data_IF_660786501874
#
_entry.id   IF_660786501874
#
_cell.length_a   1.000
_cell.length_b   1.000
_cell.length_c   1.000
_cell.angle_alpha   90.00
_cell.angle_beta   90.00
_cell.angle_gamma   90.00
#
_symmetry.space_group_name_H-M   'P 1'
#
loop_
_entity.id
_entity.type
_entity.pdbx_description
1 polymer ?
#
# COMPACT_ATOMS: atom_id res chain seq x y z
N UNK A 1 23.47 17.27 -0.15
CA UNK A 1 22.09 17.06 -1.16
C UNK A 1 22.34 15.70 -2.07
N UNK A 2 21.44 14.93 -1.12
CA UNK A 2 21.35 13.64 -1.84
C UNK A 2 19.85 13.34 -2.70
N UNK A 3 19.74 12.63 -3.38
CA UNK A 3 18.48 12.18 -3.91
C UNK A 3 18.18 11.14 -3.71
N UNK A 4 17.21 10.79 -3.07
CA UNK A 4 16.08 9.38 -3.19
C UNK A 4 15.09 9.26 -3.99
N UNK A 5 15.47 7.71 -4.76
CA UNK A 5 14.91 7.11 -5.77
C UNK A 5 13.75 6.36 -5.53
N UNK A 6 12.44 6.61 -5.38
CA UNK A 6 11.36 5.42 -4.96
C UNK A 6 11.45 4.53 -6.01
N UNK A 7 10.65 3.42 -5.71
CA UNK A 7 10.28 2.48 -7.26
C UNK A 7 9.27 2.58 -6.33
N UNK A 8 8.44 2.30 -7.34
CA UNK A 8 6.40 1.88 -6.93
C UNK A 8 6.46 1.53 -8.40
N UNK A 9 5.51 0.17 -8.04
CA UNK A 9 4.92 -0.38 -9.09
C UNK A 9 3.85 0.36 -10.02
N UNK A 10 3.71 1.83 -9.35
CA UNK A 10 2.14 2.62 -10.02
C UNK A 10 0.68 1.87 -10.26
N UNK A 11 0.83 0.14 -9.23
CA UNK A 11 -0.81 -0.08 -9.23
C UNK A 11 -1.86 0.27 -8.09
N UNK A 12 -0.94 1.26 -7.39
CA UNK A 12 -1.89 2.04 -6.16
C UNK A 12 -1.51 3.61 -5.65
N UNK A 13 -2.64 4.01 -5.99
CA UNK A 13 -2.48 5.43 -5.04
C UNK A 13 -1.80 5.30 -3.63
N UNK A 14 -0.54 6.08 -3.42
CA UNK A 14 0.28 5.44 -1.79
C UNK A 14 0.59 7.00 -1.31
N UNK A 15 -0.39 7.77 -0.42
CA UNK A 15 -0.49 9.10 -0.21
C UNK A 15 0.74 9.46 0.90
N UNK A 16 1.48 7.89 1.30
CA UNK A 16 2.66 7.78 1.98
C UNK A 16 3.36 9.33 1.45
N UNK A 17 4.10 8.34 0.03
CA UNK A 17 4.88 8.90 -0.14
C UNK A 17 5.12 10.61 -1.11
N UNK A 18 3.68 11.31 -1.05
CA UNK A 18 4.22 12.81 -0.91
C UNK A 18 4.37 12.93 0.39
N UNK A 19 3.78 12.39 1.80
CA UNK A 19 4.75 12.87 3.09
C UNK A 19 6.29 12.30 3.28
N UNK A 20 6.76 11.47 2.32
CA UNK A 20 7.94 11.25 2.52
C UNK A 20 9.12 12.30 1.73
N UNK A 21 8.31 12.47 0.44
CA UNK A 21 8.68 13.90 -0.33
C UNK A 21 8.91 15.21 0.39
N UNK A 22 7.98 15.40 1.06
CA UNK A 22 8.03 16.59 2.28
C UNK A 22 8.68 16.40 3.31
N UNK A 23 9.01 15.52 3.80
CA UNK A 23 10.01 15.36 4.80
C UNK A 23 11.03 15.27 4.50
N UNK A 24 11.58 14.48 3.74
CA UNK A 24 13.18 14.50 3.46
C UNK A 24 13.50 15.91 2.13
N UNK A 25 12.86 16.18 1.99
CA UNK A 25 12.68 18.00 1.38
C UNK A 25 13.14 18.61 2.77
N UNK A 26 12.40 18.35 3.54
CA UNK A 26 12.14 19.15 4.57
C UNK A 26 13.95 19.26 5.67
N UNK A 27 14.35 18.26 5.24
CA UNK A 27 16.19 17.61 5.86
C UNK A 27 16.93 18.36 4.60
N UNK A 28 16.50 18.51 3.62
CA UNK A 28 17.68 19.28 2.54
C UNK A 28 17.51 18.07 1.75
N UNK A 29 17.03 17.37 1.02
CA UNK A 29 17.08 16.02 0.36
C UNK A 29 16.17 16.06 -0.90
N UNK A 30 16.63 15.43 -2.10
CA UNK A 30 15.53 15.84 -2.92
C UNK A 30 15.16 13.69 -3.07
N UNK A 31 13.50 13.96 -3.28
CA UNK A 31 12.86 12.73 -3.53
C UNK A 31 12.47 12.55 -5.22
N UNK A 32 12.50 11.46 -5.98
CA UNK A 32 12.19 11.25 -7.32
C UNK A 32 11.27 10.02 -7.54
N UNK A 33 10.24 9.81 -7.87
CA UNK A 33 9.42 8.62 -7.35
C UNK A 33 9.14 7.92 -9.10
N UNK A 34 9.55 6.84 -8.95
CA UNK A 34 9.58 6.04 -10.50
C UNK A 34 8.39 5.17 -10.58
N UNK A 35 7.85 4.56 -11.27
CA UNK A 35 6.93 3.79 -11.99
C UNK A 35 8.04 2.45 -12.15
N UNK A 36 8.83 2.90 -12.83
CA UNK A 36 9.70 1.81 -13.56
C UNK A 36 10.89 1.29 -13.26
N UNK A 37 11.81 0.72 -12.97
CA UNK A 37 13.46 0.59 -12.78
C UNK A 37 14.22 1.40 -13.82
N UNK A 38 13.77 1.59 -15.07
CA UNK A 38 14.55 1.91 -15.87
C UNK A 38 14.33 3.35 -15.94
N UNK A 39 13.99 3.88 -15.27
CA UNK A 39 13.45 5.08 -15.10
C UNK A 39 15.13 6.18 -14.15
N UNK A 40 15.34 4.71 -12.94
CA UNK A 40 16.37 5.74 -12.12
C UNK A 40 17.85 5.86 -12.58
N UNK A 41 18.33 6.78 -12.25
CA UNK A 41 19.41 6.99 -12.93
C UNK A 41 20.82 5.68 -12.84
N UNK A 42 21.48 5.44 -13.28
CA UNK A 42 22.51 4.82 -12.76
C UNK A 42 23.59 4.53 -12.15
N UNK A 43 24.10 6.16 -11.69
CA UNK A 43 24.62 6.78 -10.39
C UNK A 43 23.68 7.32 -8.91
N UNK A 44 22.70 7.03 -8.98
CA UNK A 44 21.71 6.79 -7.98
C UNK A 44 22.34 6.29 -6.72
N UNK A 45 22.30 7.05 -5.56
CA UNK A 45 23.21 7.29 -4.65
C UNK A 45 22.19 6.25 -3.56
N UNK A 46 20.99 6.14 -3.82
CA UNK A 46 20.28 5.56 -3.02
C UNK A 46 18.86 4.92 -3.60
N UNK A 47 18.31 3.97 -3.60
CA UNK A 47 17.24 3.38 -4.40
C UNK A 47 16.38 2.84 -2.98
N UNK A 48 14.89 3.42 -3.04
CA UNK A 48 14.45 2.76 -2.01
C UNK A 48 13.04 2.11 -3.21
N UNK A 49 12.89 0.98 -2.68
CA UNK A 49 11.95 -0.14 -3.07
C UNK A 49 11.15 0.02 -2.51
N UNK A 50 9.46 0.16 -3.15
CA UNK A 50 8.33 -0.28 -1.96
C UNK A 50 7.38 -1.00 -2.58
N UNK A 51 7.85 -2.34 -2.31
CA UNK A 51 7.90 -3.74 -2.82
C UNK A 51 6.73 -4.26 -2.68
N UNK A 52 6.29 -4.86 -4.26
CA UNK A 52 6.05 -6.15 -4.17
C UNK A 52 7.28 -7.33 -4.18
N UNK A 53 7.73 -7.26 -5.42
CA UNK A 53 8.87 -8.13 -6.03
C UNK A 53 9.90 -6.77 -6.31
N UNK A 54 11.52 -7.03 -5.65
CA UNK A 54 12.73 -6.95 -6.11
C UNK A 54 13.25 -7.68 -7.52
N UNK A 55 13.17 -6.78 -8.62
CA UNK A 55 14.12 -7.82 -9.46
C UNK A 55 15.89 -8.00 -9.42
N UNK A 56 16.28 -9.76 -9.07
CA UNK A 56 17.35 -10.06 -8.48
C UNK A 56 18.52 -9.25 -9.66
N UNK A 57 18.61 -8.69 -10.70
CA UNK A 57 19.46 -7.78 -11.03
C UNK A 57 19.55 -6.19 -10.54
N UNK A 58 19.20 -6.22 -9.24
CA UNK A 58 19.05 -4.49 -8.68
C UNK A 58 20.23 -4.30 -8.40
N UNK A 59 20.67 -5.36 -7.77
CA UNK A 59 22.07 -4.93 -7.05
C UNK A 59 23.20 -4.49 -8.03
N UNK A 60 23.01 -5.62 -9.24
CA UNK A 60 24.06 -5.81 -10.33
C UNK A 60 23.93 -3.49 -11.14
N UNK A 61 22.50 -3.54 -11.43
CA UNK A 61 22.04 -2.42 -11.86
C UNK A 61 22.50 -1.01 -10.91
N UNK A 62 22.25 -0.96 -9.43
CA UNK A 62 22.96 0.24 -8.96
C UNK A 62 24.08 -0.63 -7.67
N UNK A 63 25.04 -0.80 -8.42
CA UNK A 63 26.08 -1.33 -7.53
C UNK A 63 26.84 -0.65 -6.01
N UNK A 64 26.70 0.76 -6.71
CA UNK A 64 27.62 1.53 -5.12
C UNK A 64 25.68 2.11 -4.72
N UNK A 65 24.67 2.04 -4.95
CA UNK A 65 23.60 2.56 -4.10
C UNK A 65 23.39 1.29 -2.92
N UNK A 66 22.76 3.04 -2.10
CA UNK A 66 22.23 1.93 -0.59
C UNK A 66 20.90 1.58 -1.16
N UNK A 67 20.47 0.16 -0.95
CA UNK A 67 19.02 0.07 -1.37
C UNK A 67 18.34 -0.33 -0.22
N UNK A 68 16.97 0.18 -0.19
CA UNK A 68 16.15 -0.21 1.07
C UNK A 68 15.16 -0.51 0.48
N UNK A 69 14.36 -1.72 0.76
CA UNK A 69 13.31 -2.78 0.70
C UNK A 69 12.28 -2.51 1.43
N UNK A 70 11.36 -1.73 1.30
CA UNK A 70 9.62 -1.41 2.37
C UNK A 70 8.91 -2.66 2.05
N UNK A 71 8.44 -2.99 3.07
CA UNK A 71 7.17 -3.95 2.60
C UNK A 71 6.16 -3.49 3.83
N UNK A 72 5.36 -2.89 3.20
CA UNK A 72 3.98 -2.21 3.53
C UNK A 72 2.93 -3.28 3.98
N UNK A 73 2.77 -4.51 3.76
CA UNK A 73 2.24 -5.78 3.33
C UNK A 73 2.60 -7.27 3.35
N UNK A 74 2.32 -8.32 4.02
CA UNK A 74 2.95 -9.25 3.53
C UNK A 74 1.73 -9.24 1.91
N UNK A 75 2.52 -10.73 1.44
CA UNK A 75 1.26 -10.99 0.19
C UNK A 75 -0.31 -11.57 0.52
N UNK A 76 -1.03 -11.24 0.09
CA UNK A 76 -2.30 -11.92 -0.08
C UNK A 76 -2.95 -12.89 -1.01
N UNK A 77 -4.28 -13.82 -0.93
CA UNK A 77 -4.53 -14.36 -1.03
C UNK A 77 -4.40 -14.48 -3.03
N UNK A 78 -4.60 -15.71 -3.43
CA UNK A 78 -3.82 -16.85 -3.93
C UNK A 78 -2.63 -16.87 -3.46
N UNK A 79 -2.60 -18.31 -2.71
CA UNK A 79 -1.13 -18.96 -2.49
C UNK A 79 -0.22 -17.32 -1.40
N UNK A 80 -0.62 -17.04 -0.56
CA UNK A 80 0.07 -15.28 0.31
C UNK A 80 1.61 -16.80 0.51
N UNK A 81 1.41 -17.80 1.25
CA UNK A 81 2.61 -18.27 1.51
C UNK A 81 3.60 -18.75 0.55
N UNK A 82 3.59 -19.15 -0.30
CA UNK A 82 4.39 -19.32 -1.33
C UNK A 82 5.12 -18.09 -2.19
N UNK A 83 4.48 -16.98 -2.03
CA UNK A 83 4.65 -15.61 -2.56
C UNK A 83 5.90 -14.65 -1.97
N UNK A 84 5.27 -15.58 -0.05
CA UNK A 84 6.02 -14.57 1.03
C UNK A 84 7.18 -15.70 1.06
N UNK A 85 7.69 -17.15 0.85
CA UNK A 85 8.54 -17.50 0.49
C UNK A 85 9.67 -17.59 -0.99
N UNK A 86 9.09 -17.18 -2.04
CA UNK A 86 9.25 -16.70 -2.99
C UNK A 86 10.09 -14.83 -3.09
N UNK A 87 9.24 -14.44 -1.88
CA UNK A 87 10.59 -13.54 -1.74
C UNK A 87 11.61 -13.90 -0.94
N UNK A 88 11.31 -14.41 -0.07
CA UNK A 88 12.40 -14.84 1.16
C UNK A 88 13.71 -15.31 0.39
N UNK A 89 13.58 -16.10 -0.61
CA UNK A 89 14.39 -16.88 -1.38
C UNK A 89 15.06 -16.41 -2.75
N UNK A 90 14.43 -15.46 -3.33
CA UNK A 90 14.73 -14.82 -4.78
C UNK A 90 15.09 -13.52 -4.78
N UNK A 91 14.33 -12.45 -3.90
CA UNK A 91 14.79 -11.59 -3.71
C UNK A 91 16.29 -11.10 -3.53
N UNK A 92 16.97 -10.11 -3.77
CA UNK A 92 18.14 -9.85 -3.73
C UNK A 92 18.29 -9.40 -2.59
N UNK A 93 19.49 -9.54 -1.82
CA UNK A 93 19.77 -8.69 -0.15
C UNK A 93 19.77 -7.67 -0.16
N UNK A 94 19.13 -6.57 0.27
CA UNK A 94 19.43 -4.82 0.63
C UNK A 94 20.10 -4.60 1.15
N UNK A 95 20.71 -3.44 1.83
CA UNK A 95 21.24 -2.71 2.98
C UNK A 95 20.85 -2.60 3.91
N UNK A 96 19.33 -2.43 3.63
CA UNK A 96 18.05 -2.24 4.69
C UNK A 96 16.84 -2.80 4.49
N UNK A 97 15.96 -2.75 5.14
CA UNK A 97 14.86 -3.04 5.47
C UNK A 97 13.76 -2.42 6.23
N UNK A 98 12.24 -2.62 6.09
CA UNK A 98 11.58 -1.00 6.49
C UNK A 98 10.08 -2.51 6.33
N UNK A 99 9.85 -2.66 7.46
CA UNK A 99 8.23 -3.32 7.53
C UNK A 99 7.28 -2.21 8.25
N UNK A 100 6.25 -2.63 7.86
CA UNK A 100 5.10 -1.60 8.35
C UNK A 100 5.12 -2.42 9.96
N UNK A 101 4.96 -3.60 9.90
CA UNK A 101 4.73 -3.87 11.76
C UNK A 101 5.60 -5.40 12.13
N UNK A 102 5.64 -5.43 12.93
CA UNK A 102 6.15 -7.04 13.42
C UNK A 102 5.04 -8.22 12.82
N UNK A 103 4.04 -8.06 12.65
CA UNK A 103 3.50 -8.94 11.89
C UNK A 103 4.11 -9.38 10.39
N UNK A 104 3.87 -8.41 10.07
CA UNK A 104 4.47 -8.35 8.33
C UNK A 104 5.76 -9.16 8.50
N UNK A 105 6.84 -8.28 9.06
CA UNK A 105 8.29 -9.00 9.02
C UNK A 105 8.00 -11.03 9.63
N UNK A 106 7.41 -11.06 10.35
CA UNK A 106 7.43 -12.50 10.67
C UNK A 106 6.65 -13.11 10.02
N UNK A 107 5.81 -12.65 8.89
CA UNK A 107 5.02 -13.36 8.30
C UNK A 107 5.99 -13.44 6.72
N UNK A 108 7.01 -12.75 6.29
CA UNK A 108 7.79 -12.51 5.64
C UNK A 108 9.07 -13.38 5.77
N UNK A 109 9.66 -13.34 7.04
CA UNK A 109 10.51 -14.40 7.62
C UNK A 109 12.17 -14.17 6.83
N UNK A 110 12.14 -12.86 6.77
CA UNK A 110 14.17 -12.99 6.58
C UNK A 110 14.78 -13.47 7.63
N UNK A 111 15.69 -14.04 7.16
CA UNK A 111 16.37 -14.43 8.24
C UNK A 111 17.75 -14.32 8.44
N UNK A 112 18.64 -13.09 7.45
CA UNK A 112 19.99 -13.09 6.58
C UNK A 112 20.43 -12.22 7.61
N UNK A 113 20.19 -11.36 8.63
CA UNK A 113 20.89 -10.55 9.30
C UNK A 113 20.97 -9.23 8.96
N UNK A 114 19.91 -8.96 7.79
CA UNK A 114 19.90 -7.19 7.46
C UNK A 114 19.52 -6.23 8.49
N UNK A 115 19.72 -5.31 8.69
CA UNK A 115 19.33 -4.06 9.41
C UNK A 115 17.73 -4.15 9.02
N UNK A 116 16.84 -4.11 10.32
CA UNK A 116 15.63 -3.84 9.76
C UNK A 116 14.70 -2.72 10.47
N UNK A 117 13.78 -2.22 10.20
CA UNK A 117 12.99 -1.58 11.66
C UNK A 117 11.20 -1.40 11.05
N UNK A 118 10.48 -1.34 12.59
CA UNK A 118 8.79 -1.02 11.73
C UNK A 118 8.90 0.49 11.18
N UNK A 119 7.48 0.55 10.62
CA UNK A 119 7.37 1.99 10.29
C UNK A 119 5.64 1.38 10.46
N UNK A 120 5.59 2.68 11.04
CA UNK A 120 3.84 2.73 11.11
C UNK A 120 3.35 3.58 9.53
N UNK A 121 1.98 3.27 9.82
CA UNK A 121 1.72 4.27 8.30
C UNK A 121 1.89 5.74 8.63
N UNK A 122 2.17 6.43 8.00
CA UNK A 122 2.36 8.25 8.64
C UNK A 122 0.66 8.13 7.92
N UNK A 123 0.04 9.58 8.57
CA UNK A 123 -0.64 10.41 7.57
C UNK A 123 -0.35 11.25 7.66
N UNK A 124 -0.76 12.67 6.34
CA UNK A 124 -0.73 13.51 6.24
C UNK A 124 -1.19 14.17 6.66
N UNK A 125 -0.58 15.39 7.21
CA UNK A 125 -1.02 17.02 8.41
C UNK A 125 -2.15 16.99 7.37
N UNK A 126 -2.21 17.09 6.55
CA UNK A 126 -4.30 17.47 6.25
C UNK A 126 -5.25 16.38 6.69
N UNK A 127 -4.91 15.64 6.85
CA UNK A 127 -5.91 14.49 7.43
C UNK A 127 -6.38 14.72 9.26
N UNK A 128 -4.64 15.53 9.44
CA UNK A 128 -4.98 15.37 11.05
C UNK A 128 -5.72 16.96 11.54
N UNK A 129 -5.84 17.91 10.27
CA UNK A 129 -6.64 19.30 10.63
C UNK A 129 -7.67 19.04 11.25
N UNK A 130 -8.09 19.60 12.44
CA UNK A 130 -9.51 20.00 13.44
C UNK A 130 -11.05 20.08 12.73
N UNK A 131 -10.54 21.47 11.29
CA UNK A 131 -11.70 21.33 10.52
C UNK A 131 -12.18 20.51 10.04
N UNK A 132 -11.37 19.31 9.14
CA UNK A 132 -12.00 18.04 8.70
C UNK A 132 -13.05 17.32 9.99
N UNK A 133 -13.33 17.91 11.30
CA UNK A 133 -13.86 16.93 12.32
C UNK A 133 -15.70 17.85 11.79
N UNK A 134 -16.23 17.98 10.64
CA UNK A 134 -17.49 18.11 10.59
C UNK A 134 -18.20 17.57 11.97
N UNK A 135 -19.36 18.27 12.68
CA UNK A 135 -20.02 17.80 13.51
C UNK A 135 -20.95 16.36 13.19
N UNK A 136 -20.89 15.46 14.10
CA UNK A 136 -21.28 14.09 13.87
C UNK A 136 -22.84 14.27 13.34
N UNK A 137 -23.13 14.78 12.20
CA UNK A 137 -24.71 14.53 11.26
C UNK A 137 -24.50 13.13 11.49
N UNK A 138 -25.77 12.32 12.01
CA UNK A 138 -26.34 10.77 12.23
C UNK A 138 -25.47 10.30 10.90
N UNK A 139 -24.26 9.53 11.34
CA UNK A 139 -23.57 8.83 10.23
C UNK A 139 -24.63 7.76 8.98
N UNK A 140 -24.69 8.16 7.59
CA UNK A 140 -25.67 7.39 6.91
C UNK A 140 -25.18 6.25 6.63
N UNK A 141 -23.54 5.64 6.80
CA UNK A 141 -23.32 4.53 7.01
C UNK A 141 -22.65 4.60 8.30
N UNK A 142 -22.81 2.63 8.20
CA UNK A 142 -22.04 1.97 9.68
C UNK A 142 -20.59 1.98 9.36
N UNK A 143 -20.41 1.65 8.32
CA UNK A 143 -19.27 1.39 7.82
C UNK A 143 -18.84 1.75 6.74
N UNK A 144 -17.54 2.18 5.82
CA UNK A 144 -16.56 2.68 5.05
C UNK A 144 -15.90 1.52 4.18
N UNK A 145 -15.86 0.93 3.23
CA UNK A 145 -14.80 0.44 2.21
C UNK A 145 -13.80 1.15 0.74
N UNK A 146 -12.37 1.35 1.39
CA UNK A 146 -11.67 1.86 0.77
C UNK A 146 -10.91 0.70 0.39
N UNK A 147 -10.38 0.52 -1.13
CA UNK A 147 -9.54 -0.42 -1.21
C UNK A 147 -10.00 -0.84 -3.03
N UNK A 148 -9.30 -2.16 -3.00
CA UNK A 148 -9.46 -2.87 -4.41
C UNK A 148 -10.85 -3.39 -4.34
N UNK A 149 -11.77 -3.16 -4.76
CA UNK A 149 -12.89 -3.15 -5.06
C UNK A 149 -13.34 -4.87 -5.28
N UNK A 150 -12.08 -5.45 -6.24
CA UNK A 150 -11.95 -6.98 -6.55
C UNK A 150 -11.83 -8.05 -5.50
N UNK A 151 -11.41 -7.59 -4.54
CA UNK A 151 -11.54 -8.18 -3.23
C UNK A 151 -13.07 -8.44 -2.55
N UNK A 152 -13.99 -7.62 -2.61
CA UNK A 152 -14.77 -7.33 -2.26
C UNK A 152 -15.94 -9.02 -2.43
N UNK A 153 -15.13 -9.54 -3.85
CA UNK A 153 -16.43 -10.88 -3.87
C UNK A 153 -15.84 -11.92 -3.06
N UNK A 154 -14.52 -12.01 -2.38
CA UNK A 154 -14.46 -12.70 -1.11
C UNK A 154 -15.40 -12.30 0.36
N UNK A 155 -16.03 -11.62 0.05
CA UNK A 155 -16.67 -10.65 1.09
C UNK A 155 -18.13 -11.27 0.98
N UNK A 156 -18.78 -11.49 0.30
CA UNK A 156 -20.35 -11.91 0.51
C UNK A 156 -20.76 -11.98 1.22
N UNK A 157 -20.52 -12.99 2.58
CA UNK A 157 -21.07 -13.72 3.50
C UNK A 157 -20.75 -12.85 4.54
N UNK A 158 -20.45 -11.48 4.21
CA UNK A 158 -20.23 -10.02 5.31
C UNK A 158 -21.80 -9.61 4.82
N UNK A 159 -21.58 -9.56 3.34
CA UNK A 159 -23.05 -8.02 2.89
C UNK A 159 -23.86 -9.50 3.33
N UNK A 160 -24.38 -10.42 3.78
CA UNK A 160 -25.11 -10.57 4.41
C UNK A 160 -25.49 -10.75 5.72
N UNK A 161 -24.66 -10.60 5.88
CA UNK A 161 -24.52 -10.22 7.56
C UNK A 161 -25.05 -9.05 7.51
N UNK A 162 -24.43 -7.74 7.14
CA UNK A 162 -24.46 -6.96 7.18
C UNK A 162 -25.77 -6.07 7.20
N UNK A 163 -26.37 -7.06 6.41
CA UNK A 163 -27.94 -6.77 6.16
C UNK A 163 -29.08 -7.52 6.93
N UNK A 164 -28.64 -8.52 7.21
CA UNK A 164 -29.50 -8.71 8.73
C UNK A 164 -29.54 -8.31 10.04
N UNK A 165 -28.02 -7.83 9.88
CA UNK A 165 -28.12 -6.48 10.69
C UNK A 165 -28.40 -5.24 11.20
N UNK A 166 -29.28 -5.04 9.05
CA UNK A 166 -29.69 -3.02 9.00
C UNK A 166 -28.34 -2.57 9.72
N UNK A 167 -27.26 -3.06 8.93
CA UNK A 167 -26.29 -1.80 8.66
C UNK A 167 -25.72 -1.66 6.92
N UNK A 168 -25.05 -0.80 6.81
CA UNK A 168 -25.01 0.19 5.64
C UNK A 168 -23.14 0.41 5.72
N UNK A 169 -22.76 0.03 4.36
CA UNK A 169 -21.69 0.01 3.96
C UNK A 169 -21.36 0.90 2.58
N UNK A 170 -20.78 2.38 3.08
CA UNK A 170 -20.35 2.62 1.72
C UNK A 170 -19.47 2.33 1.20
N UNK A 171 -18.99 1.83 0.19
CA UNK A 171 -17.98 1.66 -1.10
C UNK A 171 -17.75 2.82 -1.59
N UNK A 172 -16.15 3.08 -1.97
CA UNK A 172 -15.69 3.82 -2.11
C UNK A 172 -14.61 3.69 -3.59
N UNK A 173 -15.33 3.71 -4.67
CA UNK A 173 -14.48 3.71 -5.97
C UNK A 173 -15.26 2.90 -6.92
N UNK A 174 -14.84 2.69 -8.05
CA UNK A 174 -15.36 1.85 -9.38
C UNK A 174 -15.81 0.57 -8.70
N UNK A 175 -16.93 0.18 -8.64
CA UNK A 175 -17.26 -1.61 -8.62
C UNK A 175 -17.49 -2.45 -9.83
N UNK A 176 -16.70 -3.58 -9.89
CA UNK A 176 -16.36 -4.14 -11.16
C UNK A 176 -17.66 -4.85 -11.27
N UNK A 177 -18.29 -5.15 -12.59
CA UNK A 177 -19.81 -5.33 -13.07
C UNK A 177 -19.74 -7.08 -12.08
N UNK A 178 -18.69 -8.00 -11.99
CA UNK A 178 -19.08 -9.67 -11.63
C UNK A 178 -18.91 -9.25 -10.24
N UNK A 179 -18.41 -8.08 -9.49
CA UNK A 179 -18.61 -7.78 -8.33
C UNK A 179 -20.18 -7.37 -7.37
N UNK A 180 -20.60 -6.44 -8.63
CA UNK A 180 -21.58 -6.08 -8.01
C UNK A 180 -22.60 -7.10 -8.38
N UNK A 181 -22.67 -7.89 -9.71
CA UNK A 181 -23.55 -8.91 -9.74
C UNK A 181 -23.52 -10.02 -8.24
N UNK A 182 -22.55 -10.14 -7.71
CA UNK A 182 -22.13 -11.10 -6.82
C UNK A 182 -23.00 -10.64 -5.38
N UNK A 183 -22.68 -9.23 -5.22
CA UNK A 183 -23.64 -8.32 -4.18
C UNK A 183 -25.20 -8.01 -4.71
N UNK A 184 -25.62 -8.06 -5.88
CA UNK A 184 -26.97 -8.01 -5.75
C UNK A 184 -27.58 -8.54 -5.00
N UNK A 185 -27.56 -9.37 -4.60
CA UNK A 185 -28.92 -9.99 -3.58
C UNK A 185 -28.95 -9.16 -2.17
N UNK A 186 -28.03 -8.52 -1.71
CA UNK A 186 -27.43 -7.73 -0.73
C UNK A 186 -27.56 -6.14 -0.72
N UNK A 187 -28.08 -5.15 -1.91
CA UNK A 187 -28.61 -4.64 -2.14
C UNK A 187 -28.69 -3.04 -1.25
N UNK A 188 -29.56 -3.51 -0.22
CA UNK A 188 -29.48 -2.88 0.87
C UNK A 188 -29.00 -2.49 1.76
N UNK A 189 -27.78 -3.21 1.85
CA UNK A 189 -26.60 -3.35 2.71
C UNK A 189 -25.26 -2.62 2.25
N UNK A 190 -25.33 -2.10 0.71
CA UNK A 190 -24.45 -1.28 0.22
C UNK A 190 -24.49 -0.21 -0.61
N UNK A 191 -23.96 0.90 -0.53
CA UNK A 191 -23.80 1.77 -1.45
C UNK A 191 -22.23 2.68 -2.46
N UNK A 192 -22.57 2.48 -3.93
CA UNK A 192 -21.30 2.98 -4.13
C UNK A 192 -21.20 4.03 -4.46
N UNK A 193 -20.19 4.73 -4.27
CA UNK A 193 -19.64 6.31 -4.75
C UNK A 193 -19.10 6.51 -6.29
N UNK A 194 -19.28 5.47 -6.74
CA UNK A 194 -18.01 5.61 -8.07
C UNK A 194 -16.40 6.16 -8.15
N UNK A 195 -15.75 6.59 -9.58
CA UNK A 195 -14.71 7.17 -9.29
C UNK A 195 -15.08 8.55 -8.44
N UNK A 196 -13.96 8.62 -7.51
CA UNK A 196 -13.94 10.12 -6.76
C UNK A 196 -12.73 10.72 -7.63
N UNK A 197 -13.28 12.10 -8.00
CA UNK A 197 -12.00 12.89 -8.61
C UNK A 197 -10.49 12.67 -7.31
N UNK A 198 -9.39 13.01 -7.78
CA UNK A 198 -8.58 12.79 -6.99
C UNK A 198 -8.57 14.28 -6.63
N UNK A 199 -7.83 14.82 -5.58
CA UNK A 199 -7.86 15.91 -5.13
C UNK A 199 -6.15 16.45 -5.20
#
# INVERSE_FOLDING_TARGET
MKTLHYIHSGASYLPELAAYAAFVQHLGHQVQVHTHPDSVPQDAAIVWWICGRVPRNAPQRWPHAFQVHEYASASVPPAAWCKDLLKRLLQPRPQYRLFQNAWVQQRLGFHDGVPSEWRDMGVAEMFLSPTARAPAAAAEFDAVYLGDMQRLQHFVPLFAALQRCQRRVLLVGELPSRVAAALQPYRSAWSVTGRLPQA
#
